data_IF_928106401187
#
_entry.id   IF_928106401187
#
_cell.length_a   1.000
_cell.length_b   1.000
_cell.length_c   1.000
_cell.angle_alpha   90.00
_cell.angle_beta   90.00
_cell.angle_gamma   90.00
#
_symmetry.space_group_name_H-M   'P 1'
#
loop_
_entity.id
_entity.type
_entity.pdbx_description
1 polymer ?
#
# COMPACT_ATOMS: atom_id res chain seq x y z
N UNK A 1 -72.89 -0.61 54.31
CA UNK A 1 -73.10 -0.96 52.68
C UNK A 1 -71.39 -0.55 52.52
N UNK A 2 -70.23 -1.72 52.21
CA UNK A 2 -68.67 -1.04 52.43
C UNK A 2 -68.69 -1.33 50.54
N UNK A 3 -67.61 -0.61 49.95
CA UNK A 3 -67.47 -1.21 48.76
C UNK A 3 -65.52 -2.10 48.88
N UNK A 4 -65.91 -2.97 48.19
CA UNK A 4 -64.78 -3.80 47.75
C UNK A 4 -64.13 -3.31 47.03
N UNK A 5 -62.71 -2.94 47.42
CA UNK A 5 -61.47 -2.54 46.37
C UNK A 5 -60.37 -3.93 46.05
N UNK A 6 -60.83 -4.33 44.76
CA UNK A 6 -59.74 -5.11 44.08
C UNK A 6 -58.52 -4.92 43.40
N UNK A 7 -57.28 -5.04 44.55
CA UNK A 7 -56.14 -4.83 43.88
C UNK A 7 -56.09 -5.50 42.87
N UNK A 8 -55.43 -5.22 41.36
CA UNK A 8 -54.81 -5.78 39.96
C UNK A 8 -53.16 -5.73 40.43
N UNK A 9 -52.94 -6.27 40.73
CA UNK A 9 -51.29 -6.71 40.57
C UNK A 9 -50.65 -7.24 39.23
N UNK A 10 -50.46 -6.48 38.84
CA UNK A 10 -49.87 -6.20 37.29
C UNK A 10 -48.32 -6.76 37.81
N UNK A 11 -48.07 -8.32 37.54
CA UNK A 11 -46.47 -9.13 37.26
C UNK A 11 -45.89 -8.64 36.14
N UNK A 12 -45.23 -7.61 36.05
CA UNK A 12 -44.32 -7.14 34.93
C UNK A 12 -43.06 -8.42 34.94
N UNK A 13 -43.57 -9.44 34.14
CA UNK A 13 -42.10 -9.88 33.68
C UNK A 13 -41.20 -9.93 33.10
N UNK A 14 -40.00 -9.10 33.69
CA UNK A 14 -39.09 -8.33 32.90
C UNK A 14 -38.32 -9.74 32.17
N UNK A 15 -38.40 -9.60 30.55
CA UNK A 15 -37.35 -10.60 29.77
C UNK A 15 -36.31 -9.84 29.32
N UNK A 16 -35.45 -10.81 30.32
CA UNK A 16 -33.95 -10.11 30.32
C UNK A 16 -33.48 -10.87 28.87
N UNK A 17 -32.95 -10.29 28.04
CA UNK A 17 -32.25 -11.33 26.95
C UNK A 17 -30.93 -11.79 27.54
N UNK A 18 -31.17 -13.10 27.47
CA UNK A 18 -29.81 -14.08 27.72
C UNK A 18 -28.89 -13.46 26.65
N UNK A 19 -28.11 -12.88 26.93
CA UNK A 19 -26.50 -13.10 26.46
C UNK A 19 -25.98 -14.28 26.47
N UNK A 20 -26.03 -15.15 25.39
CA UNK A 20 -25.22 -16.46 25.40
C UNK A 20 -24.03 -15.79 24.89
N UNK A 21 -23.44 -15.91 26.63
CA UNK A 21 -21.85 -16.05 26.49
C UNK A 21 -21.39 -17.35 25.79
N UNK A 22 -20.85 -17.07 24.25
CA UNK A 22 -20.25 -18.43 23.65
C UNK A 22 -19.39 -18.86 24.90
N UNK A 23 -19.59 -20.19 24.80
CA UNK A 23 -18.65 -21.64 25.89
C UNK A 23 -17.12 -20.74 25.07
N UNK A 24 -16.25 -20.32 26.14
CA UNK A 24 -14.52 -20.36 25.76
C UNK A 24 -14.38 -21.61 25.04
N UNK A 25 -14.53 -21.35 23.85
CA UNK A 25 -13.19 -22.36 22.81
C UNK A 25 -11.91 -22.20 22.70
N UNK A 26 -11.64 -22.94 23.79
CA UNK A 26 -10.41 -23.35 23.84
C UNK A 26 -9.54 -23.01 22.50
N UNK A 27 -8.75 -21.90 22.61
CA UNK A 27 -7.68 -21.76 21.44
C UNK A 27 -6.64 -22.35 21.72
N UNK A 28 -6.14 -23.48 20.58
CA UNK A 28 -4.76 -23.75 20.81
C UNK A 28 -3.43 -23.41 19.63
N UNK A 29 -2.66 -22.65 19.83
CA UNK A 29 -2.02 -22.28 19.17
C UNK A 29 -0.55 -23.31 18.99
N UNK A 30 -0.25 -23.71 18.07
CA UNK A 30 1.24 -24.43 18.02
C UNK A 30 2.14 -24.29 16.78
N UNK A 31 3.24 -23.55 18.00
CA UNK A 31 4.60 -23.22 17.12
C UNK A 31 5.60 -24.09 16.73
N UNK A 32 5.63 -24.39 15.30
CA UNK A 32 6.90 -25.18 15.06
C UNK A 32 8.02 -24.90 14.71
N UNK A 33 8.66 -24.63 15.71
CA UNK A 33 10.26 -23.99 15.61
C UNK A 33 11.19 -24.80 15.52
N UNK A 34 10.56 -26.49 14.96
CA UNK A 34 11.34 -27.13 14.46
C UNK A 34 11.49 -27.21 13.16
N UNK A 35 10.95 -26.20 12.35
CA UNK A 35 10.49 -26.27 10.71
C UNK A 35 10.39 -24.72 10.44
N UNK A 36 11.92 -24.04 10.54
CA UNK A 36 11.89 -22.78 10.13
C UNK A 36 11.55 -22.33 8.54
N UNK A 37 10.98 -21.84 8.46
CA UNK A 37 10.70 -20.90 6.86
C UNK A 37 11.13 -20.11 6.28
N UNK A 38 10.86 -19.51 5.21
CA UNK A 38 11.77 -18.25 4.94
C UNK A 38 12.21 -17.29 5.50
N UNK A 39 12.26 -16.14 5.50
CA UNK A 39 12.69 -14.76 6.40
C UNK A 39 11.42 -14.45 5.29
N UNK A 40 10.76 -13.32 6.72
CA UNK A 40 10.04 -12.03 5.92
C UNK A 40 11.02 -11.11 6.00
N UNK A 41 10.39 -10.73 4.45
CA UNK A 41 11.26 -9.44 4.15
C UNK A 41 10.41 -8.07 4.79
N UNK A 42 11.59 -7.36 5.19
CA UNK A 42 11.01 -6.09 5.97
C UNK A 42 10.35 -5.16 4.87
N UNK A 43 10.76 -4.67 3.94
CA UNK A 43 9.38 -4.49 2.95
C UNK A 43 8.16 -4.67 2.33
N UNK A 44 7.78 -6.03 3.22
CA UNK A 44 6.52 -6.38 3.73
C UNK A 44 5.73 -5.28 4.83
N UNK A 45 6.28 -4.70 5.14
CA UNK A 45 6.24 -3.10 6.12
C UNK A 45 6.69 -2.08 5.15
N UNK A 46 6.32 -1.92 4.28
CA UNK A 46 6.59 -0.40 3.75
C UNK A 46 5.31 0.12 3.31
N UNK A 47 5.08 1.55 2.69
CA UNK A 47 4.38 2.36 3.04
C UNK A 47 4.11 3.30 1.44
N UNK A 48 3.06 3.65 1.43
CA UNK A 48 2.29 3.92 0.09
C UNK A 48 2.22 5.72 0.59
N UNK A 49 2.83 6.40 -0.58
CA UNK A 49 2.29 7.70 -0.62
C UNK A 49 2.00 8.24 -2.14
N UNK A 50 1.07 9.24 -2.09
CA UNK A 50 0.68 9.72 -3.34
C UNK A 50 0.09 11.20 -3.62
N UNK A 51 0.35 11.91 -4.33
CA UNK A 51 -0.31 13.40 -4.86
C UNK A 51 -1.68 13.21 -4.79
N UNK A 52 -2.45 12.85 -3.65
CA UNK A 52 -3.96 12.69 -3.05
C UNK A 52 -4.21 13.40 -2.07
N UNK A 53 -4.99 14.54 -1.89
CA UNK A 53 -5.41 14.63 -0.83
C UNK A 53 -4.77 15.65 -0.13
N UNK A 54 -4.91 15.30 1.09
CA UNK A 54 -3.92 15.56 2.26
C UNK A 54 -2.58 14.97 2.30
N UNK A 55 -2.47 13.64 1.30
CA UNK A 55 -1.67 13.03 2.35
C UNK A 55 0.45 13.41 1.88
N UNK A 56 0.21 14.29 0.85
CA UNK A 56 1.37 14.78 0.74
C UNK A 56 1.58 16.78 1.03
N UNK A 57 0.69 17.07 0.67
CA UNK A 57 0.36 18.58 1.50
C UNK A 57 -0.02 18.43 2.68
N UNK A 58 0.44 19.14 3.59
CA UNK A 58 -0.39 19.13 4.59
C UNK A 58 -0.25 18.02 5.77
N UNK A 59 0.41 16.67 4.94
CA UNK A 59 0.35 15.33 5.26
C UNK A 59 1.69 15.44 5.96
N UNK A 60 2.36 14.95 5.14
CA UNK A 60 3.85 14.89 5.16
C UNK A 60 4.77 16.18 4.96
N UNK A 61 3.87 17.10 3.88
CA UNK A 61 4.95 18.15 3.66
C UNK A 61 3.82 19.57 3.87
N UNK A 62 4.60 20.55 4.66
CA UNK A 62 3.96 22.00 4.81
C UNK A 62 4.77 22.88 4.10
N UNK A 63 6.45 22.96 3.31
CA UNK A 63 6.81 23.50 3.33
C UNK A 63 7.82 24.63 4.58
N UNK A 64 8.54 24.71 4.54
CA UNK A 64 10.44 25.30 4.98
C UNK A 64 9.12 26.49 5.70
N UNK A 65 8.40 27.51 5.32
CA UNK A 65 8.12 28.57 6.13
C UNK A 65 6.95 28.23 6.47
N UNK A 66 6.17 27.26 7.06
CA UNK A 66 5.13 26.67 7.93
C UNK A 66 5.90 26.71 9.42
N UNK A 67 4.84 27.81 10.20
CA UNK A 67 4.06 27.20 11.76
C UNK A 67 4.71 26.10 12.48
N UNK A 68 4.15 24.87 11.27
CA UNK A 68 4.56 23.58 11.65
C UNK A 68 5.60 23.11 11.92
N UNK A 69 5.91 22.65 12.85
CA UNK A 69 7.43 22.30 12.96
C UNK A 69 8.08 21.23 12.30
N UNK A 70 9.26 21.45 11.37
CA UNK A 70 9.59 20.80 9.96
C UNK A 70 11.33 20.72 9.95
N UNK A 71 11.55 19.87 8.79
CA UNK A 71 12.62 20.02 8.18
C UNK A 71 12.73 20.06 7.25
N UNK A 72 13.24 20.49 6.33
CA UNK A 72 12.92 21.05 4.63
C UNK A 72 11.84 21.15 4.54
N UNK A 73 10.08 21.91 5.08
CA UNK A 73 9.40 21.36 4.97
C UNK A 73 8.63 20.34 5.59
N UNK A 74 9.40 19.55 5.57
CA UNK A 74 8.39 18.27 6.24
C UNK A 74 8.07 17.64 7.72
N UNK A 75 7.06 17.34 7.82
CA UNK A 75 6.30 17.52 9.33
C UNK A 75 7.42 16.55 10.03
N UNK A 76 8.03 17.09 11.32
CA UNK A 76 8.96 16.78 11.98
C UNK A 76 8.42 15.32 12.48
N UNK A 77 7.01 15.64 13.55
CA UNK A 77 6.10 14.79 14.26
C UNK A 77 5.79 13.66 13.20
N UNK A 78 5.48 13.59 11.76
CA UNK A 78 4.75 12.57 10.82
C UNK A 78 6.69 11.93 10.91
N UNK A 79 7.64 12.22 10.28
CA UNK A 79 9.23 11.75 10.30
C UNK A 79 8.99 10.88 11.81
N UNK A 80 8.90 11.58 12.65
CA UNK A 80 9.50 10.46 13.82
C UNK A 80 8.64 9.55 14.62
N UNK A 81 7.32 9.20 14.17
CA UNK A 81 6.26 8.80 13.95
C UNK A 81 6.41 7.49 13.28
N UNK A 82 6.70 7.65 11.97
CA UNK A 82 7.47 6.93 10.57
C UNK A 82 9.46 6.15 11.03
N UNK A 83 10.07 6.68 11.72
CA UNK A 83 11.45 6.05 12.08
C UNK A 83 10.85 5.54 13.26
N UNK A 84 9.73 5.91 14.42
CA UNK A 84 9.91 4.77 15.59
C UNK A 84 8.69 3.11 15.02
N UNK A 85 8.16 3.28 13.87
CA UNK A 85 7.42 2.07 13.13
C UNK A 85 8.53 1.59 12.22
N UNK A 86 10.23 2.38 11.64
CA UNK A 86 11.20 1.62 10.99
C UNK A 86 10.74 1.33 10.05
N UNK A 87 9.83 2.40 9.83
CA UNK A 87 9.37 1.77 7.92
C UNK A 87 10.98 2.09 7.32
N UNK A 88 10.57 0.69 6.17
CA UNK A 88 11.75 0.10 5.77
C UNK A 88 11.46 0.78 4.32
N UNK A 89 10.63 1.26 3.45
CA UNK A 89 10.49 1.94 2.14
C UNK A 89 9.21 2.34 2.36
N UNK A 90 9.35 3.34 1.09
CA UNK A 90 8.24 4.19 0.73
C UNK A 90 7.72 4.58 -1.19
N UNK A 91 6.98 3.95 -1.72
CA UNK A 91 6.24 4.07 -2.75
C UNK A 91 5.47 5.68 -2.91
N UNK A 92 6.57 6.19 -4.26
CA UNK A 92 6.09 7.42 -4.28
C UNK A 92 6.47 7.38 -6.23
N UNK A 93 5.53 8.44 -6.65
CA UNK A 93 4.81 9.60 -6.98
C UNK A 93 2.84 9.11 -6.18
N UNK A 94 3.12 8.01 -6.69
CA UNK A 94 1.34 7.40 -6.68
C UNK A 94 1.24 6.26 -7.38
N UNK A 95 -0.04 6.01 -7.05
CA UNK A 95 -0.51 4.83 -8.17
C UNK A 95 -1.14 5.54 -9.23
N UNK A 96 -2.31 5.86 -9.05
CA UNK A 96 -3.16 6.59 -10.55
C UNK A 96 -2.39 7.82 -10.94
N UNK A 97 -1.78 8.52 -10.00
CA UNK A 97 -0.92 9.71 -10.29
C UNK A 97 0.32 9.73 -11.07
N UNK A 98 1.19 8.36 -11.17
CA UNK A 98 2.29 8.35 -11.34
C UNK A 98 2.58 7.84 -12.83
N UNK A 99 0.89 7.60 -13.52
CA UNK A 99 1.07 7.71 -14.29
C UNK A 99 0.48 9.31 -15.44
N UNK A 100 0.22 9.68 -14.75
CA UNK A 100 -0.12 11.62 -15.12
C UNK A 100 1.38 12.64 -14.55
N UNK A 101 2.42 11.56 -13.82
CA UNK A 101 3.45 12.41 -13.62
C UNK A 101 4.63 13.18 -14.14
N UNK A 102 4.95 13.96 -14.32
CA UNK A 102 6.27 13.95 -15.49
C UNK A 102 7.19 14.68 -14.75
N UNK A 103 8.45 14.09 -14.02
CA UNK A 103 9.35 14.20 -13.14
C UNK A 103 9.63 15.63 -12.86
N UNK A 104 10.15 15.98 -14.43
CA UNK A 104 10.71 17.42 -14.69
C UNK A 104 9.93 18.48 -14.27
N UNK A 105 8.67 18.36 -13.60
CA UNK A 105 7.79 19.30 -13.15
C UNK A 105 8.33 19.51 -11.74
N UNK A 106 8.88 18.34 -11.14
CA UNK A 106 8.78 18.39 -9.94
C UNK A 106 10.18 18.58 -9.14
N UNK A 107 11.10 19.13 -10.01
CA UNK A 107 12.66 19.60 -10.05
C UNK A 107 12.85 20.97 -10.17
N UNK A 108 14.53 21.77 -9.32
CA UNK A 108 14.68 22.41 -9.61
C UNK A 108 13.60 23.50 -8.65
N UNK A 109 14.41 25.21 -8.77
CA UNK A 109 13.95 26.07 -7.55
C UNK A 109 11.81 25.57 -7.93
N UNK A 110 11.42 26.05 -6.88
CA UNK A 110 9.81 25.52 -6.83
C UNK A 110 8.79 26.40 -7.04
N UNK A 111 9.47 28.03 -7.20
CA UNK A 111 8.94 28.81 -8.00
C UNK A 111 8.79 29.08 -9.37
N UNK A 112 9.69 27.73 -10.22
CA UNK A 112 9.46 27.46 -11.27
C UNK A 112 8.57 26.66 -11.92
N UNK A 113 8.38 25.48 -10.62
CA UNK A 113 7.64 24.09 -11.11
C UNK A 113 6.56 24.46 -11.89
N UNK A 114 6.19 23.35 -12.88
CA UNK A 114 4.59 23.55 -13.35
C UNK A 114 3.69 23.31 -12.75
N UNK A 115 2.71 23.91 -12.73
CA UNK A 115 1.17 23.98 -11.88
C UNK A 115 0.67 22.90 -12.91
N UNK A 116 0.22 21.69 -12.54
CA UNK A 116 -0.95 21.09 -13.24
C UNK A 116 -2.30 20.61 -12.54
N UNK A 117 -3.13 20.25 -13.20
CA UNK A 117 -4.29 19.72 -12.87
C UNK A 117 -4.09 18.22 -12.19
N UNK A 118 -4.40 17.61 -11.48
CA UNK A 118 -4.43 16.37 -10.62
C UNK A 118 -5.25 15.89 -11.28
N UNK A 119 -5.54 15.25 -12.06
CA UNK A 119 -7.13 14.78 -13.49
C UNK A 119 -7.63 13.17 -12.22
N UNK A 120 -6.89 12.77 -11.59
CA UNK A 120 -7.10 11.43 -11.21
C UNK A 120 -7.73 11.63 -9.53
N UNK A 121 -7.41 12.70 -8.95
CA UNK A 121 -7.76 12.92 -7.46
C UNK A 121 -7.92 14.34 -7.17
N UNK A 122 -9.12 14.58 -7.22
CA UNK A 122 -10.14 15.56 -6.97
C UNK A 122 -10.11 17.07 -7.82
N UNK A 123 -9.04 16.60 -8.91
CA UNK A 123 -9.53 17.55 -9.85
C UNK A 123 -8.96 18.83 -9.19
N UNK A 124 -8.09 19.20 -8.35
CA UNK A 124 -7.19 20.04 -8.05
C UNK A 124 -5.77 20.57 -8.47
N UNK A 125 -5.32 22.04 -8.55
CA UNK A 125 -3.67 22.35 -8.78
C UNK A 125 -2.85 21.46 -8.07
N UNK A 126 -2.21 20.88 -8.85
CA UNK A 126 -1.04 20.09 -7.98
C UNK A 126 0.19 21.08 -8.86
N UNK A 127 0.93 22.13 -7.43
CA UNK A 127 2.24 23.02 -7.84
C UNK A 127 3.27 22.17 -7.88
N UNK A 128 3.43 21.09 -7.35
CA UNK A 128 4.78 20.16 -7.95
C UNK A 128 6.02 20.63 -6.23
N UNK A 129 5.39 21.43 -5.79
CA UNK A 129 6.47 21.87 -4.56
C UNK A 129 6.82 20.55 -3.67
N UNK A 130 6.31 19.58 -3.79
CA UNK A 130 6.80 18.13 -3.71
C UNK A 130 7.41 17.53 -4.62
N UNK A 131 8.65 17.11 -4.62
CA UNK A 131 9.14 16.36 -5.88
C UNK A 131 10.40 15.36 -5.37
N UNK A 132 11.32 14.82 -6.61
CA UNK A 132 12.30 14.20 -6.65
C UNK A 132 13.44 14.39 -5.16
N UNK A 133 13.33 16.02 -4.84
CA UNK A 133 14.77 16.13 -3.89
C UNK A 133 13.44 16.20 -2.68
N UNK A 134 12.45 16.32 -2.42
CA UNK A 134 11.58 16.32 -1.19
C UNK A 134 11.50 15.10 -0.94
N UNK A 135 10.97 14.14 -2.06
CA UNK A 135 10.57 12.61 -1.53
C UNK A 135 12.27 11.89 -1.21
N UNK A 136 13.12 12.27 -1.76
CA UNK A 136 14.48 11.85 -1.05
C UNK A 136 14.67 12.12 -0.04
N UNK A 137 14.76 13.41 0.55
CA UNK A 137 14.74 13.64 2.10
C UNK A 137 13.72 13.12 2.64
N UNK A 138 12.81 13.19 2.49
CA UNK A 138 11.73 11.96 3.05
C UNK A 138 12.03 10.66 3.48
N UNK A 139 12.45 9.71 2.65
CA UNK A 139 12.85 8.65 3.03
C UNK A 139 14.54 8.76 3.64
N UNK A 140 14.93 9.67 3.50
CA UNK A 140 15.77 9.69 4.51
C UNK A 140 16.17 10.08 5.65
N UNK A 141 15.26 11.10 5.90
CA UNK A 141 14.84 11.58 7.55
C UNK A 141 14.40 10.81 8.45
N UNK A 142 13.29 9.62 7.22
CA UNK A 142 12.86 8.41 8.15
C UNK A 142 13.92 7.31 8.24
N UNK A 143 14.73 7.07 7.25
CA UNK A 143 15.89 5.68 7.08
C UNK A 143 15.03 4.62 6.60
N UNK A 144 14.35 4.71 5.15
CA UNK A 144 13.85 4.35 4.44
C UNK A 144 14.26 4.26 3.51
N UNK A 145 14.24 2.74 1.87
CA UNK A 145 14.29 2.85 0.77
C UNK A 145 13.52 3.75 0.30
N UNK A 146 13.34 3.96 -1.06
CA UNK A 146 13.21 4.58 -2.15
C UNK A 146 12.29 3.30 -2.97
N UNK A 147 10.54 3.72 -3.37
CA UNK A 147 10.36 2.68 -4.46
C UNK A 147 9.57 3.87 -5.16
N UNK A 148 10.43 3.89 -6.50
CA UNK A 148 9.43 4.66 -7.54
C UNK A 148 9.39 4.48 -8.42
N UNK A 149 7.90 4.74 -8.57
CA UNK A 149 7.23 4.48 -9.79
C UNK A 149 6.73 5.52 -11.22
N UNK A 150 7.42 4.99 -12.06
CA UNK A 150 7.91 5.68 -13.54
C UNK A 150 6.32 5.42 -14.35
N UNK A 151 6.30 6.58 -15.19
CA UNK A 151 4.77 7.05 -15.78
C UNK A 151 5.03 6.56 -17.39
N UNK A 152 4.22 5.17 -17.28
CA UNK A 152 3.77 4.48 -18.59
C UNK A 152 2.65 5.23 -19.57
N UNK A 153 2.10 5.78 -18.80
CA UNK A 153 0.39 5.90 -19.09
C UNK A 153 0.66 7.90 -20.10
N UNK A 154 0.98 8.15 -19.57
CA UNK A 154 1.59 9.75 -20.55
C UNK A 154 3.07 9.92 -20.82
N UNK A 155 3.74 9.39 -20.14
CA UNK A 155 5.17 9.49 -20.39
C UNK A 155 5.68 8.59 -21.80
N UNK A 156 7.46 8.74 -21.49
CA UNK A 156 8.21 7.64 -22.42
C UNK A 156 9.30 6.93 -22.08
N UNK A 157 9.68 6.04 -22.67
CA UNK A 157 10.95 5.19 -22.09
C UNK A 157 11.67 5.89 -22.01
N UNK A 158 12.30 6.97 -22.87
CA UNK A 158 13.38 7.83 -22.85
C UNK A 158 13.33 8.82 -21.48
N UNK A 159 11.92 9.36 -21.14
CA UNK A 159 11.77 10.56 -19.43
C UNK A 159 12.15 9.17 -18.30
N UNK A 160 11.38 7.84 -18.85
CA UNK A 160 11.54 6.93 -17.22
C UNK A 160 13.05 6.47 -17.49
N UNK A 161 13.99 6.65 -18.22
CA UNK A 161 15.51 6.22 -18.14
C UNK A 161 15.93 7.63 -17.72
N UNK A 162 15.92 8.82 -18.46
CA UNK A 162 16.39 10.03 -17.69
C UNK A 162 16.34 10.40 -16.28
N UNK A 163 14.78 9.55 -15.36
CA UNK A 163 14.43 10.47 -14.82
C UNK A 163 15.69 9.20 -13.61
N UNK A 164 15.84 7.87 -13.72
CA UNK A 164 16.59 6.67 -13.39
C UNK A 164 18.03 7.07 -13.23
N UNK A 165 18.70 7.77 -14.38
CA UNK A 165 19.93 8.60 -14.49
C UNK A 165 19.95 9.69 -13.94
N UNK A 166 18.98 10.53 -13.88
CA UNK A 166 18.90 11.62 -12.64
C UNK A 166 18.94 11.08 -11.47
N UNK A 167 18.78 9.97 -10.76
CA UNK A 167 18.51 9.86 -9.05
C UNK A 167 19.50 9.14 -9.13
N UNK A 168 20.41 8.21 -10.24
CA UNK A 168 21.35 7.24 -9.73
C UNK A 168 22.36 7.16 -10.33
N UNK A 169 23.02 8.73 -11.37
CA UNK A 169 24.02 8.38 -12.23
C UNK A 169 24.84 8.97 -11.00
N UNK A 170 26.12 8.68 -11.39
CA UNK A 170 27.38 9.61 -10.57
C UNK A 170 28.44 9.65 -11.74
N UNK A 171 28.19 9.59 -13.56
CA UNK A 171 29.28 9.68 -13.64
C UNK A 171 28.89 11.79 -14.31
N UNK A 172 29.62 12.20 -15.06
CA UNK A 172 29.70 13.05 -15.44
C UNK A 172 28.99 13.82 -16.87
N UNK A 173 27.30 13.54 -16.60
CA UNK A 173 26.42 13.71 -17.18
C UNK A 173 25.98 15.25 -17.40
N UNK A 174 24.74 14.94 -18.14
CA UNK A 174 23.94 16.51 -18.22
C UNK A 174 22.84 16.48 -17.34
N UNK A 175 22.41 15.10 -17.09
CA UNK A 175 21.60 15.01 -16.18
C UNK A 175 21.73 14.78 -14.50
N UNK A 176 23.21 14.16 -14.56
CA UNK A 176 24.07 14.82 -12.92
C UNK A 176 24.17 16.11 -12.58
N UNK A 177 24.94 16.43 -13.79
CA UNK A 177 24.85 18.04 -13.63
C UNK A 177 24.05 19.01 -13.16
N UNK A 178 22.97 18.54 -13.65
CA UNK A 178 21.64 19.46 -13.22
C UNK A 178 20.85 18.94 -11.82
N UNK A 179 21.18 17.55 -11.51
CA UNK A 179 21.03 17.12 -10.20
C UNK A 179 21.74 17.69 -9.15
N UNK A 180 22.73 18.05 -9.34
CA UNK A 180 24.25 18.25 -8.34
C UNK A 180 23.51 20.21 -8.17
N UNK A 181 23.52 20.60 -9.47
CA UNK A 181 22.87 22.06 -9.67
C UNK A 181 21.25 22.34 -8.70
N UNK A 182 20.43 21.46 -8.90
CA UNK A 182 19.52 21.21 -7.88
C UNK A 182 19.91 20.94 -6.20
N UNK A 183 21.26 20.87 -6.19
CA UNK A 183 21.32 21.01 -4.59
C UNK A 183 21.90 19.31 -3.66
N UNK A 184 21.65 18.32 -4.83
CA UNK A 184 21.67 16.94 -4.67
C UNK A 184 23.64 17.00 -5.31
N UNK A 185 24.37 16.15 -4.61
CA UNK A 185 25.85 16.46 -5.27
C UNK A 185 26.06 14.73 -5.42
N UNK A 186 25.35 13.76 -4.42
CA UNK A 186 25.77 12.36 -4.32
C UNK A 186 24.35 11.52 -5.12
N UNK A 187 24.59 10.37 -6.03
CA UNK A 187 23.42 9.84 -6.38
C UNK A 187 22.96 9.10 -5.07
N UNK A 188 21.49 9.09 -5.53
CA UNK A 188 20.64 8.42 -4.58
C UNK A 188 20.13 6.92 -4.96
N UNK A 189 20.15 6.07 -3.93
CA UNK A 189 19.46 4.63 -3.75
C UNK A 189 18.03 4.15 -4.26
N UNK A 190 17.68 3.98 -5.55
CA UNK A 190 16.04 3.31 -5.64
C UNK A 190 16.66 1.86 -5.61
N UNK A 191 15.68 1.43 -4.55
CA UNK A 191 15.30 0.21 -4.33
C UNK A 191 14.48 -1.01 -5.16
N UNK A 192 13.87 0.31 -5.68
CA UNK A 192 12.66 -0.79 -6.80
C UNK A 192 12.05 0.90 -7.43
N UNK A 193 11.83 0.31 -9.13
CA UNK A 193 11.53 0.81 -10.00
C UNK A 193 10.70 0.51 -10.79
N UNK A 194 9.02 0.88 -10.73
CA UNK A 194 8.13 0.08 -11.10
C UNK A 194 7.65 0.82 -12.35
N UNK A 195 7.18 0.19 -13.50
CA UNK A 195 6.82 0.64 -14.47
C UNK A 195 5.27 0.54 -14.88
N UNK A 196 4.84 1.64 -14.45
CA UNK A 196 3.54 1.50 -14.69
C UNK A 196 2.50 1.08 -13.70
N UNK A 197 2.13 1.79 -12.88
CA UNK A 197 0.40 1.76 -12.54
C UNK A 197 -0.52 0.99 -12.49
N UNK A 198 -1.37 0.36 -12.14
CA UNK A 198 -3.05 -0.36 -12.92
C UNK A 198 -3.08 -0.22 -14.12
N UNK A 199 -2.22 -0.45 -15.20
CA UNK A 199 -2.49 -0.20 -16.48
C UNK A 199 -3.35 -0.57 -17.26
N UNK A 200 -4.50 -1.73 -16.75
CA UNK A 200 -5.18 -1.99 -16.74
C UNK A 200 -6.78 -1.01 -16.32
N UNK A 201 -6.86 -0.06 -15.74
CA UNK A 201 -7.63 1.03 -15.55
C UNK A 201 -6.58 2.58 -15.28
N UNK A 202 -6.69 3.11 -14.13
CA UNK A 202 -6.36 4.46 -14.19
C UNK A 202 -4.55 4.70 -14.96
N UNK A 203 -4.11 3.66 -14.86
CA UNK A 203 -2.53 3.36 -15.82
C UNK A 203 -2.59 3.60 -16.80
N UNK A 204 -3.78 3.98 -18.16
CA UNK A 204 -4.18 3.92 -19.21
C UNK A 204 -4.67 3.05 -20.07
N UNK A 205 -5.90 2.32 -18.92
CA UNK A 205 -6.89 0.99 -19.54
C UNK A 205 -6.40 0.06 -20.77
N UNK A 206 -4.99 -0.53 -20.86
CA UNK A 206 -4.26 -1.03 -21.62
C UNK A 206 -5.01 -2.32 -21.51
N UNK A 207 -5.06 -3.39 -22.92
CA UNK A 207 -4.62 -5.12 -23.06
C UNK A 207 -3.36 -5.00 -22.43
N UNK A 208 -3.44 -6.35 -22.02
CA UNK A 208 -2.29 -7.30 -21.36
C UNK A 208 -0.98 -7.06 -22.14
N UNK A 209 -1.37 -7.41 -23.48
CA UNK A 209 -0.13 -7.43 -24.29
C UNK A 209 0.15 -6.31 -24.73
N UNK A 210 -0.79 -5.47 -25.29
CA UNK A 210 0.00 -3.92 -24.86
C UNK A 210 1.01 -3.41 -24.12
N UNK A 211 0.22 -3.83 -23.38
CA UNK A 211 1.24 -3.35 -21.45
C UNK A 211 2.71 -4.29 -21.61
N UNK A 212 2.66 -5.35 -21.74
CA UNK A 212 3.80 -6.71 -22.06
C UNK A 212 5.20 -6.20 -22.94
N UNK A 213 4.10 -5.39 -24.06
CA UNK A 213 5.32 -4.98 -25.07
C UNK A 213 5.69 -3.27 -24.95
N UNK A 214 4.82 -2.51 -23.88
CA UNK A 214 5.41 -1.70 -23.70
C UNK A 214 6.36 -1.60 -22.11
N UNK A 215 5.72 -2.58 -21.58
CA UNK A 215 6.88 -3.01 -20.24
C UNK A 215 8.53 -3.65 -21.01
N UNK A 216 8.25 -4.06 -22.00
CA UNK A 216 9.65 -5.01 -22.76
C UNK A 216 10.16 -3.15 -23.16
N UNK A 217 10.01 -2.17 -24.06
CA UNK A 217 10.05 -1.48 -24.53
C UNK A 217 10.79 -0.37 -23.54
N UNK A 218 9.94 0.09 -22.07
CA UNK A 218 10.69 0.45 -21.39
C UNK A 218 11.73 -0.40 -20.47
N UNK A 219 11.80 -1.65 -20.02
CA UNK A 219 12.79 -2.27 -19.82
C UNK A 219 14.07 -2.70 -20.45
N UNK A 220 13.95 -2.05 -21.75
CA UNK A 220 15.19 -2.20 -22.41
C UNK A 220 16.15 -0.92 -21.51
N UNK A 221 15.69 0.49 -21.60
CA UNK A 221 16.36 1.37 -21.56
C UNK A 221 16.29 1.58 -20.03
N UNK A 222 15.88 1.28 -19.14
CA UNK A 222 16.26 0.91 -17.80
C UNK A 222 17.56 0.70 -17.32
N UNK A 223 18.66 1.00 -17.32
CA UNK A 223 20.32 0.61 -16.92
C UNK A 223 20.72 2.16 -16.37
N UNK A 224 21.38 1.45 -15.43
CA UNK A 224 22.33 2.26 -14.00
C UNK A 224 23.61 1.48 -14.07
N UNK A 225 24.75 2.08 -13.35
CA UNK A 225 26.12 1.73 -13.20
C UNK A 225 25.75 0.13 -12.45
N UNK A 226 26.70 -0.82 -12.71
CA UNK A 226 26.88 -1.98 -12.07
C UNK A 226 26.52 -1.55 -10.24
N UNK A 227 25.82 -2.22 -9.81
CA UNK A 227 25.41 -2.14 -8.39
C UNK A 227 24.53 -1.14 -7.97
N UNK A 228 23.59 -0.19 -8.97
CA UNK A 228 22.47 0.86 -8.50
C UNK A 228 21.19 0.30 -9.37
N UNK A 229 21.44 -0.57 -9.98
CA UNK A 229 20.12 -1.40 -10.58
C UNK A 229 19.51 -1.60 -9.44
N UNK A 230 18.04 -0.80 -9.73
CA UNK A 230 16.66 -0.69 -8.91
C UNK A 230 16.03 -2.33 -9.28
N UNK A 231 15.59 -3.17 -8.48
CA UNK A 231 14.12 -4.21 -9.06
C UNK A 231 13.36 -3.23 -10.25
N UNK A 232 13.06 -3.99 -11.12
CA UNK A 232 11.97 -3.70 -11.89
C UNK A 232 10.79 -4.21 -11.70
N UNK A 233 10.17 -3.69 -11.56
CA UNK A 233 8.45 -4.06 -11.14
C UNK A 233 7.37 -3.80 -12.36
N UNK A 234 6.91 -4.81 -12.71
CA UNK A 234 5.81 -4.85 -13.67
C UNK A 234 4.64 -4.42 -13.38
N UNK A 235 3.60 -3.66 -13.72
CA UNK A 235 1.83 -3.74 -13.30
C UNK A 235 1.19 -4.65 -13.66
N UNK A 236 0.83 -5.83 -12.27
CA UNK A 236 -0.28 -7.03 -12.41
C UNK A 236 -1.29 -6.77 -12.62
N UNK A 237 -2.42 -7.92 -11.71
CA UNK A 237 -3.41 -8.29 -11.39
C UNK A 237 -4.37 -7.30 -10.01
N UNK A 238 -5.22 -7.59 -10.12
CA UNK A 238 -6.17 -6.83 -9.14
C UNK A 238 -6.81 -8.06 -8.69
N UNK A 239 -7.19 -8.27 -7.33
CA UNK A 239 -8.17 -8.99 -6.62
C UNK A 239 -7.89 -11.06 -7.25
N UNK A 240 -8.63 -11.39 -7.96
CA UNK A 240 -8.37 -12.67 -8.02
C UNK A 240 -8.39 -13.03 -9.85
N UNK A 241 -7.82 -11.95 -10.08
CA UNK A 241 -7.44 -11.69 -11.47
C UNK A 241 -5.97 -12.58 -12.33
N UNK A 242 -5.63 -12.86 -13.19
CA UNK A 242 -4.40 -13.21 -13.62
C UNK A 242 -4.06 -13.17 -14.76
N UNK A 243 -4.72 -12.39 -15.73
CA UNK A 243 -4.62 -12.06 -17.07
C UNK A 243 -3.42 -11.17 -17.35
N UNK A 244 -3.23 -10.57 -16.22
CA UNK A 244 -2.03 -9.28 -16.85
C UNK A 244 -0.58 -10.46 -16.45
N UNK A 245 -1.04 -11.00 -15.20
CA UNK A 245 0.52 -12.01 -14.79
C UNK A 245 0.52 -12.97 -15.78
N UNK A 246 -0.45 -13.68 -16.33
CA UNK A 246 -0.18 -14.40 -17.21
C UNK A 246 0.58 -13.81 -18.82
N UNK A 247 -0.08 -12.73 -19.16
CA UNK A 247 0.25 -12.54 -20.07
C UNK A 247 2.20 -12.07 -19.99
N UNK A 248 1.85 -10.85 -18.98
CA UNK A 248 3.43 -10.46 -18.82
C UNK A 248 4.40 -11.57 -19.06
N UNK A 249 4.00 -12.87 -17.71
CA UNK A 249 5.53 -14.67 -17.73
C UNK A 249 5.25 -14.77 -19.26
N UNK A 250 4.19 -14.99 -20.20
CA UNK A 250 4.20 -15.48 -21.57
C UNK A 250 5.42 -14.45 -22.30
N UNK A 251 5.06 -13.05 -22.27
CA UNK A 251 5.82 -12.18 -23.22
C UNK A 251 6.73 -11.48 -22.81
N UNK A 252 7.00 -11.06 -21.61
CA UNK A 252 8.26 -10.06 -21.36
C UNK A 252 9.56 -11.23 -21.53
N UNK A 253 10.41 -10.32 -22.25
CA UNK A 253 11.38 -10.96 -22.65
C UNK A 253 13.17 -10.70 -21.96
N UNK A 254 12.64 -9.34 -21.15
CA UNK A 254 13.84 -8.84 -20.72
C UNK A 254 13.59 -9.18 -19.05
N UNK A 255 14.45 -8.04 -18.27
CA UNK A 255 14.44 -8.16 -16.86
C UNK A 255 12.93 -7.91 -16.29
N UNK A 256 12.65 -8.64 -15.46
CA UNK A 256 11.37 -8.16 -14.63
C UNK A 256 11.42 -8.97 -13.21
N UNK A 257 11.74 -8.29 -12.22
CA UNK A 257 11.89 -9.08 -10.89
C UNK A 257 11.08 -9.24 -9.59
N UNK A 258 9.91 -8.24 -10.63
CA UNK A 258 8.64 -8.85 -9.73
C UNK A 258 7.53 -8.48 -10.50
N UNK A 259 5.78 -8.55 -10.02
CA UNK A 259 4.84 -8.02 -10.56
C UNK A 259 3.90 -7.85 -9.39
N UNK A 260 3.13 -6.67 -9.77
CA UNK A 260 2.40 -6.22 -8.50
C UNK A 260 0.77 -6.94 -8.67
N UNK A 261 0.16 -6.83 -7.36
CA UNK A 261 -1.05 -7.23 -7.30
C UNK A 261 -1.89 -6.29 -6.34
N UNK A 262 -3.11 -6.01 -6.56
CA UNK A 262 -3.66 -4.85 -6.29
C UNK A 262 -5.05 -5.52 -4.83
N UNK A 263 -5.16 -5.09 -3.92
CA UNK A 263 -6.69 -6.07 -3.66
C UNK A 263 -7.06 -4.50 -2.36
N UNK A 264 -8.22 -4.07 -2.68
CA UNK A 264 -9.00 -3.19 -1.43
C UNK A 264 -10.13 -3.57 -0.97
N UNK A 265 -10.16 -3.85 0.35
CA UNK A 265 -10.90 -4.66 1.34
C UNK A 265 -12.27 -3.80 1.49
N UNK A 266 -13.35 -4.33 0.20
CA UNK A 266 -14.62 -3.81 0.24
C UNK A 266 -16.16 -4.51 0.52
N UNK A 267 -16.89 -4.27 0.96
CA UNK A 267 -17.78 -5.37 1.53
C UNK A 267 -18.65 -6.45 0.40
N UNK A 268 -18.67 -5.67 -0.51
CA UNK A 268 -19.24 -6.18 -1.73
C UNK A 268 -18.34 -6.68 -2.80
N UNK A 269 -19.76 -7.07 -3.69
CA UNK A 269 -18.76 -7.47 -4.86
C UNK A 269 -18.63 -6.62 -6.22
N UNK A 270 -19.35 -5.55 -5.92
CA UNK A 270 -18.68 -4.48 -6.45
C UNK A 270 -18.24 -3.34 -6.16
N UNK A 271 -17.30 -2.47 -7.01
CA UNK A 271 -16.89 -1.43 -6.43
C UNK A 271 -17.58 -0.09 -5.60
N UNK A 272 -18.34 -0.36 -6.05
CA UNK A 272 -19.62 0.83 -5.28
C UNK A 272 -19.99 0.02 -3.96
N UNK A 273 -20.12 -1.00 -3.56
CA UNK A 273 -20.84 -1.89 -2.43
C UNK A 273 -19.53 -1.26 -1.34
N UNK A 274 -19.34 -0.51 -1.14
CA UNK A 274 -18.38 0.07 0.28
C UNK A 274 -19.50 0.64 1.19
N UNK A 275 -18.67 0.29 2.41
CA UNK A 275 -19.37 1.11 3.57
C UNK A 275 -18.60 2.31 4.32
N UNK A 276 -19.17 2.76 5.19
CA UNK A 276 -18.72 4.18 6.01
C UNK A 276 -17.27 3.68 6.96
N UNK A 277 -16.80 4.08 7.30
CA UNK A 277 -15.72 3.94 7.94
C UNK A 277 -16.06 3.92 9.26
N UNK A 278 -16.82 4.69 10.13
CA UNK A 278 -17.82 4.53 11.41
C UNK A 278 -18.86 4.18 11.01
N UNK A 279 -19.42 4.65 12.25
CA UNK A 279 -20.96 3.85 12.45
C UNK A 279 -21.44 2.50 11.74
N UNK A 280 -20.31 1.66 11.67
CA UNK A 280 -21.23 0.53 10.85
C UNK A 280 -21.45 -0.60 11.89
N UNK A 281 -22.28 -1.23 11.83
CA UNK A 281 -22.95 -2.94 13.16
C UNK A 281 -21.92 -3.71 12.70
N UNK A 282 -22.49 -4.84 13.44
CA UNK A 282 -21.58 -6.17 13.34
C UNK A 282 -21.81 -6.45 12.21
N UNK A 283 -22.67 -7.04 11.03
CA UNK A 283 -22.47 -7.56 10.17
C UNK A 283 -21.52 -6.39 9.10
N UNK A 284 -21.52 -5.37 8.90
CA UNK A 284 -20.73 -4.56 8.39
C UNK A 284 -18.30 -4.99 8.93
N UNK A 285 -18.52 -5.08 10.28
CA UNK A 285 -17.75 -5.34 10.94
C UNK A 285 -16.88 -7.11 10.44
N UNK A 286 -18.05 -7.94 10.59
CA UNK A 286 -17.48 -9.33 9.94
C UNK A 286 -17.23 -9.48 8.86
N UNK A 287 -18.18 -8.66 8.00
CA UNK A 287 -18.09 -8.77 6.18
C UNK A 287 -16.57 -8.22 6.07
N UNK A 288 -16.33 -6.86 6.41
CA UNK A 288 -14.95 -6.41 6.24
C UNK A 288 -13.59 -7.39 6.82
N UNK A 289 -13.88 -8.02 8.02
CA UNK A 289 -13.06 -9.38 8.11
C UNK A 289 -12.75 -10.43 7.11
N UNK A 290 -13.84 -10.70 6.63
CA UNK A 290 -14.07 -12.23 5.71
C UNK A 290 -13.46 -11.52 4.56
N UNK A 291 -13.87 -10.36 3.97
CA UNK A 291 -13.38 -10.05 2.59
C UNK A 291 -11.50 -9.84 2.76
N UNK A 292 -11.08 -9.34 3.83
CA UNK A 292 -9.48 -9.73 4.24
C UNK A 292 -9.18 -10.81 3.72
N UNK A 293 -9.67 -11.61 4.27
CA UNK A 293 -9.01 -12.94 4.49
C UNK A 293 -8.84 -13.57 3.14
N UNK A 294 -10.26 -13.04 1.45
CA UNK A 294 -9.68 -13.33 0.27
C UNK A 294 -8.76 -13.32 -0.17
N UNK A 295 -7.63 -12.61 -0.14
CA UNK A 295 -6.68 -12.27 -0.48
C UNK A 295 -5.54 -13.41 -0.61
N UNK A 296 -6.09 -14.16 0.32
CA UNK A 296 -4.84 -15.23 1.07
C UNK A 296 -5.15 -16.38 -0.60
N UNK A 297 -6.29 -16.45 -1.06
CA UNK A 297 -6.81 -17.27 -2.07
C UNK A 297 -5.99 -16.78 -3.72
N UNK A 298 -6.05 -14.96 -3.53
CA UNK A 298 -5.52 -14.21 -4.68
C UNK A 298 -4.04 -14.67 -4.57
N UNK A 299 -3.26 -14.25 -3.82
CA UNK A 299 -1.72 -14.65 -3.54
C UNK A 299 -1.68 -16.21 -3.70
N UNK A 300 -2.40 -16.99 -3.39
CA UNK A 300 -1.96 -17.86 -3.47
C UNK A 300 -2.31 -18.78 -4.85
N UNK A 301 -3.21 -18.57 -5.45
CA UNK A 301 -3.38 -18.52 -7.27
C UNK A 301 -2.39 -17.73 -7.79
N UNK A 302 -1.93 -16.55 -7.82
CA UNK A 302 -0.54 -15.73 -8.20
C UNK A 302 0.69 -16.65 -8.37
N UNK A 303 0.81 -17.05 -6.73
CA UNK A 303 2.35 -17.95 -6.45
C UNK A 303 2.00 -19.09 -7.07
N UNK A 304 1.10 -20.24 -7.02
CA UNK A 304 0.96 -21.08 -8.19
C UNK A 304 1.15 -21.15 -9.64
N UNK A 305 0.51 -19.82 -10.40
CA UNK A 305 0.86 -19.67 -11.77
C UNK A 305 2.24 -18.97 -11.91
N UNK A 306 2.81 -18.14 -11.39
CA UNK A 306 3.86 -17.86 -10.96
C UNK A 306 5.10 -19.74 -11.08
N UNK A 307 4.93 -19.62 -10.34
CA UNK A 307 5.37 -20.75 -9.70
C UNK A 307 5.75 -22.20 -11.02
N UNK A 308 4.40 -22.22 -11.71
CA UNK A 308 4.14 -23.13 -13.43
C UNK A 308 4.83 -22.71 -14.70
N UNK A 309 4.83 -21.29 -14.43
CA UNK A 309 5.70 -20.86 -16.02
C UNK A 309 7.48 -20.26 -15.24
N UNK A 310 7.61 -20.50 -13.89
CA UNK A 310 9.46 -20.66 -13.77
C UNK A 310 9.73 -22.14 -13.93
N UNK A 311 8.35 -22.76 -13.99
CA UNK A 311 9.14 -24.53 -13.81
C UNK A 311 9.28 -24.72 -15.20
N UNK A 312 8.14 -23.98 -16.27
CA UNK A 312 8.60 -24.10 -17.44
C UNK A 312 9.75 -23.15 -18.40
N UNK A 313 10.36 -22.92 -18.05
CA UNK A 313 11.62 -21.70 -18.72
C UNK A 313 12.57 -22.82 -19.08
N UNK A 314 13.10 -22.92 -20.11
CA UNK A 314 14.44 -23.40 -20.34
C UNK A 314 15.47 -23.17 -19.26
N UNK A 315 16.03 -23.88 -18.83
CA UNK A 315 17.03 -24.36 -17.76
C UNK A 315 16.64 -24.48 -16.46
N UNK A 316 14.72 -24.26 -16.34
CA UNK A 316 14.43 -24.74 -14.70
C UNK A 316 14.17 -23.46 -14.54
N UNK A 317 13.63 -23.31 -12.65
CA UNK A 317 13.33 -22.67 -11.90
C UNK A 317 14.41 -21.53 -11.53
N UNK A 318 14.10 -20.33 -11.89
CA UNK A 318 15.02 -19.22 -11.57
C UNK A 318 15.86 -19.52 -10.01
N UNK A 319 17.44 -19.13 -10.27
CA UNK A 319 17.96 -18.94 -8.68
C UNK A 319 16.77 -18.26 -7.52
N UNK A 320 16.20 -16.84 -8.10
CA UNK A 320 15.31 -16.19 -7.37
C UNK A 320 14.21 -16.01 -8.01
N UNK A 321 13.43 -16.38 -7.48
CA UNK A 321 11.42 -16.74 -7.48
C UNK A 321 11.42 -14.84 -7.86
N UNK A 322 10.67 -15.04 -9.04
CA UNK A 322 9.73 -13.65 -9.68
C UNK A 322 8.98 -12.99 -8.31
N UNK A 323 9.57 -11.98 -7.93
CA UNK A 323 8.60 -11.54 -6.37
C UNK A 323 6.58 -10.80 -7.12
N UNK A 324 6.20 -11.48 -6.36
CA UNK A 324 4.67 -10.86 -6.33
C UNK A 324 4.60 -9.93 -4.84
N UNK A 325 4.48 -8.31 -5.82
CA UNK A 325 4.77 -7.24 -4.50
C UNK A 325 2.85 -7.07 -4.15
N UNK A 326 2.01 -7.01 -3.24
CA UNK A 326 1.08 -6.75 -2.70
C UNK A 326 1.26 -5.00 -2.85
N UNK A 327 1.29 -4.09 -3.33
CA UNK A 327 1.80 -2.92 -3.49
C UNK A 327 0.97 -1.91 -3.53
N UNK A 328 -0.49 -2.20 -3.66
CA UNK A 328 -1.60 -1.21 -3.17
C UNK A 328 -2.41 -2.43 -1.90
N UNK A 329 -2.90 -2.32 -1.21
CA UNK A 329 -3.90 -2.81 0.04
C UNK A 329 -4.43 -2.29 0.97
N UNK A 330 -5.21 -2.57 1.48
CA UNK A 330 -6.13 -2.15 2.71
C UNK A 330 -7.77 -1.81 2.39
N UNK A 331 -8.42 -1.02 3.49
CA UNK A 331 -9.80 -0.67 3.33
C UNK A 331 -10.16 0.48 2.19
N UNK A 332 -10.97 0.12 1.75
CA UNK A 332 -11.93 1.59 0.96
C UNK A 332 -13.07 1.68 0.97
N UNK A 333 -13.50 2.66 2.15
CA UNK A 333 -14.78 2.76 2.39
C UNK A 333 -15.39 4.24 1.43
N UNK A 334 -16.07 4.51 1.57
CA UNK A 334 -17.06 6.06 1.29
C UNK A 334 -16.42 7.23 1.75
N UNK A 335 -15.85 7.40 0.82
CA UNK A 335 -15.43 8.76 1.46
C UNK A 335 -16.34 9.87 2.34
N UNK A 336 -15.55 10.70 3.84
CA UNK A 336 -16.12 11.43 4.59
C UNK A 336 -17.59 12.13 4.23
N UNK A 337 -18.65 12.39 4.28
CA UNK A 337 -19.42 13.36 4.45
C UNK A 337 -18.71 14.87 4.66
N UNK A 338 -19.07 15.83 3.38
CA UNK A 338 -18.51 17.20 3.04
C UNK A 338 -17.16 17.08 3.09
N UNK A 339 -16.24 15.93 2.64
CA UNK A 339 -15.25 16.14 2.17
C UNK A 339 -15.20 16.00 0.76
N UNK A 340 -13.89 16.39 -0.20
CA UNK A 340 -13.55 16.23 -2.22
C UNK A 340 -13.41 15.05 -2.08
N UNK A 341 -14.34 13.90 -2.57
CA UNK A 341 -14.44 12.59 -2.79
C UNK A 341 -13.46 11.96 -3.53
N UNK A 342 -12.98 12.91 -3.87
CA UNK A 342 -11.69 12.44 -4.84
C UNK A 342 -10.33 12.46 -3.78
N UNK A 343 -10.55 12.99 -2.65
CA UNK A 343 -9.20 13.24 -0.95
C UNK A 343 -9.46 11.84 -0.35
N UNK A 344 -10.38 10.77 -0.92
CA UNK A 344 -10.40 9.99 -0.11
C UNK A 344 -10.20 9.53 1.45
N UNK A 345 -11.16 10.37 2.28
CA UNK A 345 -10.95 10.82 3.57
C UNK A 345 -11.74 10.08 4.12
N UNK A 346 -10.87 8.97 5.25
CA UNK A 346 -11.74 8.36 6.14
C UNK A 346 -10.98 7.82 7.35
N UNK A 347 -12.14 7.63 8.44
CA UNK A 347 -11.72 7.82 9.94
C UNK A 347 -11.24 6.04 9.64
N UNK A 348 -9.88 5.61 10.68
CA UNK A 348 -9.44 4.60 10.85
C UNK A 348 -10.08 4.20 12.39
N UNK A 349 -10.05 2.87 12.81
CA UNK A 349 -11.29 2.61 14.01
C UNK A 349 -10.10 1.01 13.98
N UNK A 350 -10.74 0.54 14.62
CA UNK A 350 -9.98 -1.51 15.49
C UNK A 350 -10.11 -1.95 14.37
N UNK A 351 -11.40 -2.05 13.32
CA UNK A 351 -11.62 -2.93 12.96
C UNK A 351 -10.51 -2.66 11.15
N UNK A 352 -9.62 -1.90 11.36
CA UNK A 352 -8.56 -1.58 10.11
C UNK A 352 -7.60 -2.37 10.86
N UNK A 353 -7.09 -2.00 12.47
CA UNK A 353 -6.30 -2.90 12.50
C UNK A 353 -6.19 -3.83 12.78
N UNK A 354 -7.32 -4.74 12.70
CA UNK A 354 -7.36 -6.23 12.48
C UNK A 354 -7.35 -6.36 11.28
N UNK A 355 -7.78 -5.80 10.11
CA UNK A 355 -7.38 -6.03 8.66
C UNK A 355 -5.78 -5.92 8.42
N UNK A 356 -5.24 -5.04 9.10
CA UNK A 356 -3.80 -4.90 8.69
C UNK A 356 -3.06 -6.11 9.32
N UNK A 357 -3.53 -6.46 10.42
CA UNK A 357 -2.89 -7.95 11.51
C UNK A 357 -3.16 -9.31 10.44
N UNK A 358 -4.62 -9.20 9.64
CA UNK A 358 -5.20 -10.67 9.22
C UNK A 358 -4.10 -10.77 8.03
N UNK A 359 -4.01 -9.49 7.23
CA UNK A 359 -3.28 -8.98 5.98
C UNK A 359 -1.97 -9.26 6.18
N UNK A 360 -1.28 -9.00 7.29
CA UNK A 360 0.41 -9.33 7.67
C UNK A 360 0.17 -10.94 7.69
N UNK A 361 -0.18 -11.98 8.56
CA UNK A 361 -0.44 -13.07 8.80
C UNK A 361 -0.46 -13.74 7.28
N UNK A 362 -1.00 -13.41 6.50
CA UNK A 362 -1.33 -13.82 5.49
C UNK A 362 0.18 -13.39 4.53
N UNK A 363 0.67 -12.34 4.60
CA UNK A 363 1.73 -12.38 3.71
C UNK A 363 3.03 -13.12 3.80
N UNK A 364 3.10 -12.79 5.58
CA UNK A 364 4.17 -14.00 6.04
C UNK A 364 3.90 -15.40 5.72
N UNK A 365 2.69 -15.70 5.37
CA UNK A 365 2.88 -16.90 5.04
C UNK A 365 3.11 -17.41 3.43
N UNK A 366 3.46 -16.54 2.69
CA UNK A 366 4.01 -16.37 1.39
C UNK A 366 5.40 -15.84 1.62
N UNK A 367 6.11 -15.77 2.60
CA UNK A 367 7.22 -14.45 2.92
C UNK A 367 8.15 -15.23 2.01
N UNK A 368 8.40 -16.43 0.76
CA UNK A 368 9.56 -16.71 -0.10
C UNK A 368 8.72 -15.91 -1.72
N UNK A 369 7.70 -15.55 -1.29
CA UNK A 369 7.05 -15.04 -3.11
C UNK A 369 6.78 -13.16 -3.06
N UNK A 370 6.16 -12.83 -1.31
CA UNK A 370 5.23 -11.71 -1.46
C UNK A 370 6.64 -11.08 -0.63
N UNK A 371 7.51 -10.29 -0.85
CA UNK A 371 8.94 -9.93 -0.51
C UNK A 371 8.64 -8.12 -0.21
N UNK A 372 7.57 -7.81 -0.94
CA UNK A 372 7.16 -6.28 -0.28
C UNK A 372 5.94 -6.37 -0.41
N UNK A 373 4.72 -5.52 0.21
CA UNK A 373 4.16 -5.12 0.28
C UNK A 373 3.77 -3.31 0.61
N UNK A 374 2.26 -2.44 0.23
CA UNK A 374 2.82 -1.02 0.74
C UNK A 374 1.12 -0.71 1.38
N UNK A 375 0.93 -0.12 2.46
CA UNK A 375 -0.41 -0.14 2.42
C UNK A 375 -0.92 1.08 1.84
N UNK A 376 -2.46 1.39 1.60
CA UNK A 376 -2.61 2.52 1.52
C UNK A 376 -3.47 3.17 2.39
N UNK A 377 -3.06 4.52 2.79
CA UNK A 377 -1.72 5.33 2.28
C UNK A 377 -1.06 5.82 3.89
N UNK A 378 0.25 6.68 3.75
CA UNK A 378 0.96 6.65 4.76
C UNK A 378 -0.32 7.89 6.13
N UNK A 379 -0.32 8.52 5.15
CA UNK A 379 -1.03 9.75 6.10
C UNK A 379 -2.25 10.72 4.85
N UNK A 380 -3.38 10.36 6.15
CA UNK A 380 -4.77 11.60 5.87
C UNK A 380 -5.39 10.59 4.63
N UNK A 381 -5.52 9.45 4.15
CA UNK A 381 -6.07 8.83 2.57
C UNK A 381 -6.07 7.73 3.56
N UNK A 382 -7.13 6.96 2.51
CA UNK A 382 -7.42 5.45 3.25
C UNK A 382 -7.41 5.26 4.41
N UNK A 383 -6.78 3.79 4.18
CA UNK A 383 -5.96 3.21 5.40
C UNK A 383 -5.06 3.74 6.02
N UNK A 384 -5.01 5.00 6.22
CA UNK A 384 -3.64 5.86 6.89
C UNK A 384 -3.00 5.49 8.36
N UNK A 385 -1.89 5.48 8.07
CA UNK A 385 -1.09 5.48 9.50
C UNK A 385 -1.46 6.61 10.48
N UNK A 386 -1.45 7.65 10.25
CA UNK A 386 -1.26 8.85 10.73
C UNK A 386 -2.36 9.77 9.76
N UNK A 387 -3.14 10.54 10.94
CA UNK A 387 -4.19 11.65 10.34
C UNK A 387 -3.57 13.05 11.01
N UNK A 388 -3.71 14.42 10.28
CA UNK A 388 -2.90 15.11 9.88
C UNK A 388 -4.13 16.34 10.28
N UNK A 389 -4.06 17.16 10.91
CA UNK A 389 -4.60 18.34 10.82
C UNK A 389 -4.09 19.98 11.09
N UNK A 390 -4.25 21.04 10.72
CA UNK A 390 -3.08 21.62 10.96
C UNK A 390 -1.80 21.16 11.66
N UNK A 391 -1.38 21.78 13.22
CA UNK A 391 -0.68 21.72 13.71
C UNK A 391 -0.63 20.50 14.59
N UNK A 392 -2.30 19.96 14.40
CA UNK A 392 -2.52 18.16 14.93
C UNK A 392 -2.10 16.98 14.56
N UNK A 393 -1.60 15.89 14.92
CA UNK A 393 -0.92 14.67 14.52
C UNK A 393 -2.22 13.71 15.27
N UNK A 394 -2.10 12.56 14.70
CA UNK A 394 -3.16 11.29 15.73
C UNK A 394 -2.68 10.23 14.76
N UNK A 395 -1.65 9.28 15.79
CA UNK A 395 -1.56 7.95 15.25
C UNK A 395 -2.63 7.08 15.23
N UNK A 396 -3.10 6.60 13.96
CA UNK A 396 -4.20 5.41 13.93
C UNK A 396 -4.45 4.14 14.65
N UNK A 397 -5.43 3.54 14.85
CA UNK A 397 -5.15 1.89 15.07
C UNK A 397 -4.38 1.19 14.20
N UNK A 398 -4.59 1.33 12.72
CA UNK A 398 -3.33 0.58 11.92
C UNK A 398 -1.82 1.31 12.23
N UNK A 399 -1.60 2.09 12.59
CA UNK A 399 -0.05 2.41 12.96
C UNK A 399 -0.10 1.84 14.32
N UNK A 400 -0.75 1.45 15.21
CA UNK A 400 -0.04 0.53 16.31
C UNK A 400 -0.57 -1.22 15.66
N UNK A 401 -1.07 -1.49 15.02
CA UNK A 401 -1.02 -2.80 14.21
C UNK A 401 0.74 -2.76 13.94
N UNK A 402 0.84 -2.05 12.71
CA UNK A 402 2.19 -1.96 12.15
C UNK A 402 3.36 -1.82 13.59
N UNK A 403 2.90 -1.20 14.11
CA UNK A 403 4.23 -1.02 16.12
C UNK A 403 4.48 -2.62 16.53
N UNK A 404 3.20 -3.27 16.08
CA UNK A 404 2.98 -4.40 17.03
C UNK A 404 3.82 -5.41 16.46
N UNK A 405 3.50 -5.82 15.14
CA UNK A 405 4.45 -6.20 14.06
C UNK A 405 6.01 -5.95 13.41
N UNK A 406 6.27 -4.84 13.89
CA UNK A 406 7.42 -4.63 14.04
C UNK A 406 9.04 -5.52 14.31
N UNK A 407 9.07 -6.14 15.22
CA UNK A 407 10.05 -7.51 15.32
C UNK A 407 9.58 -8.73 14.37
N UNK A 408 8.73 -8.49 13.16
CA UNK A 408 8.46 -9.74 12.49
C UNK A 408 9.16 -9.35 11.11
N UNK A 409 9.91 -7.83 11.15
CA UNK A 409 10.81 -7.48 9.97
C UNK A 409 12.41 -7.81 10.15
N UNK A 410 12.39 -8.47 8.55
CA UNK A 410 13.37 -10.16 8.66
C UNK A 410 13.50 -11.00 9.96
N UNK A 411 13.18 -11.29 10.24
CA UNK A 411 12.66 -12.12 11.23
C UNK A 411 11.94 -13.83 10.38
N UNK A 412 12.54 -15.09 11.05
CA UNK A 412 12.63 -16.19 10.45
C UNK A 412 10.83 -16.45 10.15
N UNK A 413 9.92 -16.99 9.62
CA UNK A 413 9.03 -17.46 9.58
C UNK A 413 8.55 -18.70 10.26
N UNK A 414 7.57 -18.81 11.29
CA UNK A 414 7.75 -20.49 11.77
C UNK A 414 6.00 -20.60 11.44
N UNK A 415 6.21 -22.01 11.29
CA UNK A 415 4.54 -22.07 10.90
C UNK A 415 4.17 -22.66 12.18
N UNK A 416 2.46 -22.00 11.78
CA UNK A 416 2.00 -21.56 13.10
C UNK A 416 0.44 -22.92 13.13
N UNK A 417 0.08 -23.64 13.53
CA UNK A 417 -1.65 -24.17 13.62
C UNK A 417 -2.40 -23.01 14.75
N UNK A 418 -3.33 -22.92 14.53
CA UNK A 418 -4.38 -22.26 15.20
C UNK A 418 -5.63 -23.26 15.26
N UNK A 419 -5.59 -23.98 16.01
CA UNK A 419 -7.36 -24.74 16.36
C UNK A 419 -7.91 -23.36 17.57
N UNK A 420 -9.21 -23.08 16.79
CA UNK A 420 -10.32 -21.82 17.53
C UNK A 420 -11.42 -22.44 17.42
N UNK A 421 -12.29 -21.41 17.82
CA UNK A 421 -13.92 -21.09 17.72
C UNK A 421 -13.75 -20.61 16.03
N UNK A 422 -14.99 -20.09 15.68
CA UNK A 422 -15.41 -19.16 14.73
C UNK A 422 -16.20 -18.31 15.47
N UNK A 423 -16.02 -16.79 14.60
CA UNK A 423 -17.30 -15.74 14.92
C UNK A 423 -17.86 -15.78 13.67
N UNK A 424 -18.95 -15.84 14.39
CA UNK A 424 -20.15 -15.82 13.17
C UNK A 424 -21.11 -14.75 12.92
N UNK A 425 -21.74 -13.92 11.96
CA UNK A 425 -22.53 -13.06 12.14
C UNK A 425 -23.67 -13.06 10.53
N UNK A 426 -24.76 -13.51 10.64
CA UNK A 426 -25.33 -14.14 9.43
C UNK A 426 -24.93 -15.22 8.38
N UNK A 427 -24.85 -15.24 7.23
CA UNK A 427 -23.96 -15.99 6.87
C UNK A 427 -22.11 -15.63 6.46
N UNK A 428 -21.62 -14.76 7.21
CA UNK A 428 -20.33 -14.58 7.14
C UNK A 428 -19.35 -15.26 8.50
N UNK A 429 -18.62 -15.82 8.58
CA UNK A 429 -17.91 -16.31 9.32
C UNK A 429 -16.47 -16.06 8.97
N UNK A 430 -15.32 -15.92 10.68
CA UNK A 430 -14.19 -15.69 10.35
C UNK A 430 -13.57 -16.78 11.63
N UNK A 431 -12.25 -17.41 11.52
CA UNK A 431 -11.58 -18.11 12.75
C UNK A 431 -11.51 -16.89 13.73
#
# INVERSE_FOLDING_TARGET
MRPFIAALTLLLAAVMPAFAVAADADTTVIVRADRPGPTIDKNVYAQFSEHLGSGIYGGVFVGEDSPIPNTRGLRNDVIAALRELRVPMVRWPGGCFADEYHWRDGIGPRERRAVRINTNWGGVPEDNAFGTHEFFDFVELIGADAYVNANVGTGTPREAAEWLEYMTGDQDTTLVRERKANGRERPWKVSIYALGNETWGCGGNMRPEYYADLYNQYATFMKTRPGAMPELLASGDHDGQTVFTETLMKNVRGRMDAISLHYYTILGPRWEDKDTATGFDEGGWIRTLANTLRIDGFIARQDELLSEFEAARPGGRPRVKTGLYVDEWGTWYRPEPGSNPGFLVQQNTLRDALVAAANFNIFHKYADRVRMTAIAQTVNVLQAMILTDGPAMVRTPTYHAFHMYRPFQDAVSLPVEVETGTYSHDRWSVP
#
